data_IF_834216055741
#
_entry.id   IF_834216055741
#
_cell.length_a   1.000
_cell.length_b   1.000
_cell.length_c   1.000
_cell.angle_alpha   90.00
_cell.angle_beta   90.00
_cell.angle_gamma   90.00
#
_symmetry.space_group_name_H-M   'P 1'
#
loop_
_entity.id
_entity.type
_entity.pdbx_description
1 polymer ?
#
# COMPACT_ATOMS: atom_id res chain seq x y z
N UNK A 1 -44.81 29.69 -0.94
CA UNK A 1 -44.24 29.50 0.88
C UNK A 1 -42.46 28.50 0.35
N UNK A 2 -41.84 28.98 1.18
CA UNK A 2 -40.35 28.77 0.57
C UNK A 2 -39.72 27.88 1.54
N UNK A 3 -39.14 26.16 1.53
CA UNK A 3 -39.36 25.99 2.15
C UNK A 3 -37.73 25.77 3.20
N UNK A 4 -37.47 26.04 4.35
CA UNK A 4 -36.59 26.41 5.44
C UNK A 4 -35.29 25.51 4.96
N UNK A 5 -34.32 26.33 4.54
CA UNK A 5 -32.67 25.17 4.34
C UNK A 5 -32.76 25.00 5.41
N UNK A 6 -32.61 23.82 5.92
CA UNK A 6 -31.77 23.22 6.86
C UNK A 6 -30.44 22.90 6.95
N UNK A 7 -29.81 24.08 7.00
CA UNK A 7 -27.97 24.26 7.36
C UNK A 7 -28.12 23.44 8.60
N UNK A 8 -27.93 21.87 8.45
CA UNK A 8 -27.50 21.19 9.58
C UNK A 8 -25.80 21.52 9.43
N UNK A 9 -25.58 21.66 10.89
CA UNK A 9 -24.20 22.05 11.23
C UNK A 9 -23.70 20.42 11.74
N UNK A 10 -23.27 20.26 11.08
CA UNK A 10 -22.59 18.40 11.53
C UNK A 10 -21.69 19.01 12.40
N UNK A 11 -22.18 18.56 13.60
CA UNK A 11 -21.25 18.38 15.04
C UNK A 11 -20.09 16.80 14.70
N UNK A 12 -18.76 17.50 14.87
CA UNK A 12 -18.19 15.65 15.05
C UNK A 12 -17.77 16.12 16.48
N UNK A 13 -18.93 15.22 16.93
CA UNK A 13 -18.69 14.77 18.56
C UNK A 13 -17.18 14.22 18.64
N UNK A 14 -16.31 14.97 19.28
CA UNK A 14 -14.92 14.66 19.32
C UNK A 14 -15.02 13.28 20.38
N UNK A 15 -15.34 12.15 19.84
CA UNK A 15 -15.51 10.64 20.91
C UNK A 15 -13.89 10.16 21.05
N UNK A 16 -14.04 9.89 21.94
CA UNK A 16 -12.50 9.34 22.19
C UNK A 16 -12.51 7.83 21.81
N UNK A 17 -12.01 8.14 20.84
CA UNK A 17 -11.25 6.28 19.84
C UNK A 17 -10.28 5.77 20.43
N UNK A 18 -10.83 4.28 20.48
CA UNK A 18 -10.13 3.22 21.42
C UNK A 18 -9.36 2.75 20.29
N UNK A 19 -8.19 2.02 20.38
CA UNK A 19 -7.59 1.24 19.32
C UNK A 19 -8.51 0.20 18.70
N UNK A 20 -9.58 -0.61 19.71
CA UNK A 20 -10.64 -1.50 19.58
C UNK A 20 -11.11 -1.01 18.11
N UNK A 21 -11.55 0.54 17.87
CA UNK A 21 -12.56 1.13 16.96
C UNK A 21 -11.73 1.17 15.91
N UNK A 22 -10.22 1.59 16.06
CA UNK A 22 -9.51 1.22 14.87
C UNK A 22 -9.25 -0.15 13.97
N UNK A 23 -9.61 -1.19 15.14
CA UNK A 23 -9.04 -2.44 14.55
C UNK A 23 -10.62 -3.24 13.93
N UNK A 24 -11.58 -2.53 14.18
CA UNK A 24 -12.71 -3.09 13.50
C UNK A 24 -13.12 -2.42 12.26
N UNK A 25 -12.29 -1.28 12.13
CA UNK A 25 -12.29 -0.84 10.39
C UNK A 25 -11.39 -1.18 9.72
N UNK A 26 -10.20 -1.65 10.54
CA UNK A 26 -8.91 -2.73 9.59
C UNK A 26 -9.43 -3.74 9.38
N UNK A 27 -8.58 -4.62 8.64
CA UNK A 27 -8.86 -5.96 8.08
C UNK A 27 -7.48 -6.82 9.09
N UNK A 28 -8.05 -7.58 9.10
CA UNK A 28 -7.24 -8.59 10.60
C UNK A 28 -5.50 -8.62 10.26
N UNK A 29 -4.66 -8.71 11.37
CA UNK A 29 -3.78 -8.33 11.10
C UNK A 29 -2.73 -9.44 10.64
N UNK A 30 -3.46 -10.75 10.57
CA UNK A 30 -3.10 -11.71 9.69
C UNK A 30 -2.72 -11.71 8.07
N UNK A 31 -3.72 -10.72 7.76
CA UNK A 31 -4.12 -10.65 6.30
C UNK A 31 -2.63 -10.38 5.63
N UNK A 32 -2.76 -10.67 4.19
CA UNK A 32 -1.29 -10.67 3.78
C UNK A 32 -1.40 -9.02 2.93
N UNK A 33 -0.87 -8.18 3.11
CA UNK A 33 -0.93 -6.65 2.33
C UNK A 33 0.42 -7.02 1.28
N UNK A 34 -0.02 -6.59 0.46
CA UNK A 34 1.05 -6.53 -0.71
C UNK A 34 0.82 -5.05 -1.41
N UNK A 35 2.87 -4.38 -1.00
CA UNK A 35 2.80 -2.58 -1.13
C UNK A 35 3.21 -2.69 -2.75
N UNK A 36 3.49 -1.65 -3.09
CA UNK A 36 4.12 -1.52 -4.61
C UNK A 36 5.21 -0.91 -3.66
N UNK A 37 6.44 -0.60 -4.30
CA UNK A 37 7.91 -0.50 -3.87
C UNK A 37 7.75 1.30 -3.95
N UNK A 38 6.69 1.75 -4.44
CA UNK A 38 6.61 3.87 -4.17
C UNK A 38 5.99 3.28 -2.67
N UNK A 39 4.55 2.63 -2.62
CA UNK A 39 4.01 2.55 -1.20
C UNK A 39 4.99 2.03 0.01
N UNK A 40 5.85 1.01 -0.27
CA UNK A 40 7.09 1.14 0.76
C UNK A 40 7.79 2.35 1.16
N UNK A 41 8.15 3.01 0.04
CA UNK A 41 8.84 4.37 0.19
C UNK A 41 8.02 4.86 1.27
N UNK A 42 6.86 5.28 0.38
CA UNK A 42 5.55 6.61 1.12
C UNK A 42 4.77 5.74 1.77
N UNK A 43 4.37 5.42 3.42
CA UNK A 43 3.60 4.26 3.80
C UNK A 43 2.91 4.89 3.92
N UNK A 44 2.31 6.39 4.58
CA UNK A 44 1.48 7.02 4.92
C UNK A 44 0.52 7.89 4.00
N UNK A 45 0.40 7.24 2.95
CA UNK A 45 -0.60 7.17 1.71
C UNK A 45 -1.68 6.78 1.79
N UNK A 46 -2.93 6.89 1.08
CA UNK A 46 -4.29 6.87 0.88
C UNK A 46 -4.07 5.03 0.77
N UNK A 47 -3.44 5.23 -0.68
CA UNK A 47 -3.37 3.42 -1.13
C UNK A 47 -3.39 2.46 -0.18
N UNK A 48 -2.12 3.02 0.12
CA UNK A 48 -1.94 1.76 1.60
C UNK A 48 -2.99 1.89 2.52
N UNK A 49 -3.36 2.61 2.82
CA UNK A 49 -4.70 3.03 3.65
C UNK A 49 -6.10 2.17 3.81
N UNK A 50 -5.90 2.29 2.37
CA UNK A 50 -6.80 2.02 1.57
C UNK A 50 -7.02 -0.40 1.10
N UNK A 51 -5.49 -0.74 1.31
CA UNK A 51 -5.30 -2.17 1.41
C UNK A 51 -5.13 -2.58 2.69
N UNK A 52 -5.58 -2.23 3.82
CA UNK A 52 -5.72 -2.01 5.32
C UNK A 52 -6.70 -2.06 6.09
N UNK A 53 -7.96 -0.99 4.99
CA UNK A 53 -9.25 -1.02 5.56
C UNK A 53 -10.52 -2.42 5.20
N UNK A 54 -11.39 -2.74 6.15
CA UNK A 54 -12.30 -3.39 5.51
C UNK A 54 -12.81 -2.87 4.41
N UNK A 55 -13.72 -3.37 3.36
CA UNK A 55 -14.28 -3.25 2.30
C UNK A 55 -15.83 -2.63 3.00
N UNK A 56 -15.24 -0.92 1.90
CA UNK A 56 -16.92 -0.49 2.09
C UNK A 56 -16.43 0.64 3.40
N UNK A 57 -15.28 0.42 4.46
CA UNK A 57 -14.61 1.09 5.58
C UNK A 57 -14.05 2.70 4.59
N UNK A 58 -14.00 3.61 5.70
CA UNK A 58 -13.77 4.69 5.02
C UNK A 58 -13.24 5.73 6.48
N UNK A 59 -11.52 5.97 6.29
CA UNK A 59 -10.67 6.50 7.09
C UNK A 59 -10.04 7.59 6.92
N UNK A 60 -10.19 8.72 6.92
CA UNK A 60 -9.14 10.00 6.05
C UNK A 60 -7.66 9.79 7.00
N UNK A 61 -6.55 9.87 5.73
CA UNK A 61 -5.33 9.03 6.02
C UNK A 61 -4.96 10.38 6.97
N UNK A 62 -5.35 11.68 7.34
CA UNK A 62 -4.87 12.77 8.21
C UNK A 62 -5.24 12.19 9.50
N UNK A 63 -5.87 11.12 10.10
CA UNK A 63 -6.85 10.51 11.22
C UNK A 63 -5.38 9.71 12.12
N UNK A 64 -4.43 8.80 10.72
CA UNK A 64 -3.45 7.70 11.30
C UNK A 64 -2.21 8.29 10.40
N UNK A 65 -1.23 7.64 11.23
CA UNK A 65 -0.32 7.46 11.03
C UNK A 65 0.69 6.11 10.23
N UNK A 66 0.57 5.94 9.32
CA UNK A 66 1.18 4.80 8.71
C UNK A 66 2.69 4.97 8.21
N UNK A 67 3.25 3.44 9.16
CA UNK A 67 4.84 3.31 8.68
C UNK A 67 4.88 1.99 8.24
N UNK A 68 6.13 1.75 7.47
CA UNK A 68 6.58 0.26 6.92
C UNK A 68 7.89 0.16 7.73
N UNK A 69 8.23 -1.11 8.19
CA UNK A 69 9.61 -1.00 8.03
C UNK A 69 10.05 -2.05 7.70
N UNK A 70 10.62 -2.26 6.36
CA UNK A 70 10.92 -3.31 5.55
C UNK A 70 11.99 -3.83 6.23
N UNK A 71 12.70 -4.07 7.26
CA UNK A 71 13.84 -4.75 8.13
C UNK A 71 12.90 -6.06 8.49
N UNK A 72 11.92 -5.90 9.10
CA UNK A 72 11.33 -6.82 9.78
C UNK A 72 9.50 -6.36 9.10
N UNK A 73 9.29 -6.40 7.90
CA UNK A 73 8.32 -6.43 7.33
C UNK A 73 6.85 -6.29 7.56
N UNK A 74 7.08 -5.23 8.93
CA UNK A 74 6.26 -4.84 9.40
C UNK A 74 5.35 -3.05 8.87
N UNK A 75 3.73 -3.60 9.01
CA UNK A 75 3.45 -2.37 8.86
C UNK A 75 2.31 -1.67 9.95
N UNK A 76 2.59 -0.65 10.28
CA UNK A 76 2.13 -0.17 11.63
C UNK A 76 0.89 1.16 10.91
N UNK A 77 -0.21 0.76 12.16
CA UNK A 77 -1.07 2.01 12.26
C UNK A 77 -1.35 2.46 13.05
N UNK A 78 -0.73 3.71 13.58
CA UNK A 78 -1.11 4.23 14.65
C UNK A 78 -2.52 5.50 14.36
N UNK A 79 -3.09 5.91 15.45
CA UNK A 79 -3.90 7.12 15.06
C UNK A 79 -3.00 8.73 15.23
N UNK A 80 -3.46 9.62 14.41
CA UNK A 80 -2.33 11.08 14.43
C UNK A 80 -2.67 11.32 15.80
N UNK A 81 -2.17 12.15 16.68
CA UNK A 81 -2.36 12.99 17.84
C UNK A 81 -3.39 13.65 17.79
N UNK A 82 -3.40 14.52 16.96
CA UNK A 82 -5.02 15.65 16.58
C UNK A 82 -6.09 15.00 16.30
N UNK A 83 -6.35 13.74 15.88
CA UNK A 83 -7.26 13.23 15.72
C UNK A 83 -8.45 12.69 16.87
N UNK A 84 -7.70 11.52 17.78
CA UNK A 84 -8.35 11.32 19.12
C UNK A 84 -7.07 11.28 19.94
N UNK A 85 -8.06 11.12 20.70
CA UNK A 85 -7.21 10.52 22.28
C UNK A 85 -7.17 9.54 22.77
N UNK A 86 -6.07 8.76 22.35
CA UNK A 86 -6.16 7.65 22.22
C UNK A 86 -5.34 6.91 23.23
N UNK A 87 -5.75 6.29 24.21
CA UNK A 87 -4.67 5.56 25.20
C UNK A 87 -4.48 3.87 24.65
N UNK A 88 -3.39 3.60 24.12
CA UNK A 88 -2.66 2.11 23.84
C UNK A 88 -2.04 2.15 22.41
N UNK A 89 -1.21 1.12 22.10
CA UNK A 89 -0.02 0.77 20.86
C UNK A 89 -1.07 0.56 19.38
N UNK A 90 0.04 0.84 18.60
CA UNK A 90 -0.25 0.99 17.28
C UNK A 90 -1.18 -0.43 17.00
N UNK A 91 -1.49 -0.78 15.25
CA UNK A 91 -2.04 -2.09 14.80
C UNK A 91 -1.08 -2.23 14.02
N UNK A 92 -0.35 -4.11 14.13
CA UNK A 92 0.54 -4.02 13.46
C UNK A 92 0.11 -5.30 12.48
N UNK A 93 0.59 -5.48 10.67
CA UNK A 93 0.34 -6.41 10.13
C UNK A 93 1.44 -6.77 10.01
N UNK A 94 1.58 -8.13 9.77
CA UNK A 94 3.15 -8.62 9.77
C UNK A 94 3.55 -9.46 8.38
N UNK A 95 2.54 -9.38 7.91
CA UNK A 95 2.44 -10.32 6.54
C UNK A 95 2.69 -9.55 5.51
N UNK A 96 3.52 -8.75 5.11
CA UNK A 96 4.08 -7.67 4.24
C UNK A 96 4.74 -8.17 3.24
N UNK A 97 4.46 -8.35 1.84
CA UNK A 97 5.36 -8.22 0.47
C UNK A 97 5.47 -7.01 0.02
N UNK A 98 6.48 -6.79 -0.55
CA UNK A 98 6.54 -5.49 -1.71
C UNK A 98 6.75 -5.95 -3.02
N UNK A 99 6.08 -5.37 -4.16
CA UNK A 99 6.41 -5.54 -5.31
C UNK A 99 7.49 -5.13 -5.70
N UNK A 100 8.66 -5.44 -6.53
CA UNK A 100 9.41 -4.77 -7.05
C UNK A 100 9.67 -4.01 -8.23
N UNK A 101 10.05 -3.05 -8.31
CA UNK A 101 9.54 -1.77 -9.16
C UNK A 101 11.00 -2.53 -10.38
N UNK A 102 10.13 -3.04 -11.91
CA UNK A 102 11.20 -3.20 -12.88
C UNK A 102 12.04 -2.03 -13.01
N UNK A 103 11.54 -0.48 -12.93
CA UNK A 103 12.41 0.41 -13.95
C UNK A 103 13.51 0.84 -12.79
N UNK A 104 13.79 0.23 -11.73
CA UNK A 104 14.82 0.48 -11.27
C UNK A 104 16.10 -0.88 -11.03
N UNK A 105 15.47 -1.89 -11.74
CA UNK A 105 16.56 -3.42 -11.36
C UNK A 105 17.57 -3.05 -12.11
N UNK A 106 18.33 -2.73 -11.34
CA UNK A 106 19.92 -3.38 -11.90
C UNK A 106 20.35 -4.43 -11.51
N UNK A 107 20.66 -5.26 -12.18
CA UNK A 107 21.67 -6.38 -11.77
C UNK A 107 23.44 -6.31 -11.58
N UNK A 108 23.47 -6.69 -10.19
CA UNK A 108 24.90 -6.36 -10.12
C UNK A 108 25.54 -7.71 -8.73
N UNK A 109 25.31 -8.97 -10.09
CA UNK A 109 26.58 -9.47 -10.75
C UNK A 109 26.32 -9.80 -11.73
N UNK A 110 27.19 -9.89 -12.63
CA UNK A 110 27.07 -10.41 -13.99
C UNK A 110 27.22 -11.75 -14.70
N UNK A 111 27.44 -12.74 -13.45
CA UNK A 111 27.36 -14.21 -13.44
C UNK A 111 26.40 -14.55 -13.14
N UNK A 112 24.75 -14.20 -12.75
CA UNK A 112 23.73 -14.51 -12.50
C UNK A 112 22.86 -14.86 -13.74
N UNK A 113 22.16 -15.72 -14.35
CA UNK A 113 21.60 -15.43 -15.39
C UNK A 113 20.10 -14.84 -14.97
N UNK A 114 19.04 -13.90 -15.24
CA UNK A 114 17.83 -13.47 -15.50
C UNK A 114 16.79 -14.74 -15.93
N UNK A 115 16.21 -15.20 -15.26
CA UNK A 115 15.26 -16.09 -15.66
C UNK A 115 13.93 -15.72 -15.76
N UNK A 116 13.58 -15.31 -16.75
CA UNK A 116 12.26 -14.65 -17.38
C UNK A 116 11.38 -15.65 -18.02
N UNK A 117 10.69 -16.15 -16.80
CA UNK A 117 9.45 -17.23 -17.09
C UNK A 117 8.81 -16.20 -17.55
N UNK A 118 8.13 -16.23 -19.16
CA UNK A 118 6.99 -15.49 -19.77
C UNK A 118 5.82 -16.35 -19.31
N UNK A 119 4.56 -15.89 -19.02
CA UNK A 119 3.48 -16.85 -19.14
C UNK A 119 3.23 -16.78 -20.73
N UNK A 120 3.02 -17.78 -21.03
CA UNK A 120 3.01 -18.02 -22.76
C UNK A 120 1.96 -17.05 -22.96
N UNK A 121 3.08 -16.21 -24.19
CA UNK A 121 2.70 -15.19 -24.92
C UNK A 121 2.55 -16.04 -26.02
N UNK A 122 1.60 -16.52 -26.61
CA UNK A 122 1.24 -17.27 -27.74
C UNK A 122 1.85 -16.63 -29.31
N UNK A 123 2.21 -15.42 -28.57
CA UNK A 123 2.71 -14.53 -30.01
C UNK A 123 3.58 -13.20 -29.59
N UNK A 124 4.73 -13.89 -28.98
CA UNK A 124 5.73 -12.91 -29.20
C UNK A 124 6.46 -12.17 -29.95
N UNK A 125 6.58 -10.67 -29.72
CA UNK A 125 7.48 -9.76 -30.84
C UNK A 125 8.89 -9.49 -30.39
N UNK A 126 9.73 -9.60 -30.63
CA UNK A 126 10.97 -8.42 -30.46
C UNK A 126 11.03 -7.13 -29.85
N UNK A 127 9.49 -6.70 -29.50
CA UNK A 127 9.00 -5.44 -29.40
C UNK A 127 8.84 -5.53 -27.93
N UNK A 128 7.80 -6.71 -27.62
CA UNK A 128 7.54 -7.27 -26.35
C UNK A 128 8.71 -8.14 -25.52
N UNK A 129 9.29 -8.27 -25.98
CA UNK A 129 10.83 -8.84 -25.36
C UNK A 129 12.21 -7.46 -24.87
N UNK A 130 11.88 -6.61 -25.93
CA UNK A 130 12.78 -5.33 -25.65
C UNK A 130 12.00 -4.19 -24.34
N UNK A 131 10.78 -4.11 -24.36
CA UNK A 131 10.65 -3.63 -23.77
C UNK A 131 10.72 -3.65 -22.08
N UNK A 132 10.89 -5.33 -22.05
CA UNK A 132 11.65 -6.10 -20.44
C UNK A 132 13.20 -5.36 -20.12
N UNK A 133 13.51 -4.98 -21.20
CA UNK A 133 15.05 -4.77 -21.27
C UNK A 133 15.75 -3.44 -21.29
N UNK A 134 14.94 -2.71 -21.67
CA UNK A 134 15.06 -0.92 -21.58
C UNK A 134 15.98 -0.44 -22.59
N UNK A 135 16.76 -1.42 -23.60
CA UNK A 135 17.70 -1.26 -24.33
C UNK A 135 17.04 -1.96 -25.37
N UNK A 136 17.51 -1.70 -26.58
CA UNK A 136 17.07 -2.06 -27.75
C UNK A 136 18.60 -2.48 -28.52
N UNK A 137 18.32 -4.02 -28.80
CA UNK A 137 19.53 -4.34 -30.02
C UNK A 137 20.37 -5.05 -28.79
N UNK A 138 20.33 -5.63 -27.87
CA UNK A 138 21.36 -6.32 -26.98
C UNK A 138 21.02 -7.70 -26.93
N UNK A 139 19.83 -8.42 -27.12
CA UNK A 139 19.80 -9.56 -27.29
C UNK A 139 19.99 -10.41 -28.25
N UNK A 140 21.11 -11.54 -28.68
CA UNK A 140 20.91 -12.31 -29.70
C UNK A 140 20.18 -13.89 -28.92
N UNK A 141 19.24 -13.70 -29.60
CA UNK A 141 17.92 -15.04 -29.39
C UNK A 141 19.04 -16.24 -30.24
N UNK A 142 19.53 -17.24 -29.30
CA UNK A 142 19.89 -18.33 -30.10
C UNK A 142 19.16 -19.39 -30.53
#
# INVERSE_FOLDING_TARGET
TTAPNLEGKVTYEHTTSTIAQLNSLLKSTNTAIILTSEESRNPNHRSVLNKVLNPGQNLSPEMVNISFNSSTSELKIAVAKSCWTITGSEVVFNQISVTQDLSNFTKTPTDQAITVTQAESTNPTQVTVNKFLQTAGSLTVG
#
